data_IF_488321885024
#
_entry.id   IF_488321885024
#
_cell.length_a   1.000
_cell.length_b   1.000
_cell.length_c   1.000
_cell.angle_alpha   90.00
_cell.angle_beta   90.00
_cell.angle_gamma   90.00
#
_symmetry.space_group_name_H-M   'P 1'
#
loop_
_entity.id
_entity.type
_entity.pdbx_description
1 polymer ?
#
# COMPACT_ATOMS: atom_id res chain seq x y z
N UNK A 1 -9.60 8.38 -13.45
CA UNK A 1 -7.72 8.34 -14.35
C UNK A 1 -6.86 8.84 -13.94
N UNK A 2 -6.79 10.46 -14.32
CA UNK A 2 -5.70 11.35 -13.13
C UNK A 2 -5.16 11.07 -12.35
N UNK A 3 -6.13 10.81 -11.17
CA UNK A 3 -5.90 10.64 -9.79
C UNK A 3 -4.92 9.22 -9.14
N UNK A 4 -5.35 8.41 -10.65
CA UNK A 4 -4.83 7.22 -10.39
C UNK A 4 -3.18 7.18 -10.86
N UNK A 5 -2.51 7.67 -12.07
CA UNK A 5 -1.47 8.11 -11.97
C UNK A 5 -1.03 9.10 -11.43
N UNK A 6 -1.35 9.95 -11.02
CA UNK A 6 -0.98 10.70 -9.94
C UNK A 6 -0.30 10.13 -8.37
N UNK A 7 -1.19 9.66 -8.14
CA UNK A 7 -0.96 8.67 -6.97
C UNK A 7 0.14 7.27 -7.26
N UNK A 8 -0.10 6.56 -8.56
CA UNK A 8 1.22 5.82 -8.74
C UNK A 8 2.87 6.27 -9.14
N UNK A 9 2.70 7.74 -9.58
CA UNK A 9 3.54 8.40 -9.15
C UNK A 9 4.33 9.03 -8.04
N UNK A 10 3.27 9.47 -6.86
CA UNK A 10 3.51 10.03 -5.63
C UNK A 10 4.25 8.29 -5.11
N UNK A 11 3.70 7.68 -4.91
CA UNK A 11 4.78 6.44 -4.51
C UNK A 11 5.65 5.70 -5.05
N UNK A 12 5.82 5.93 -6.49
CA UNK A 12 7.10 5.70 -7.08
C UNK A 12 8.17 6.44 -6.62
N UNK A 13 8.07 7.72 -6.32
CA UNK A 13 8.51 8.50 -5.91
C UNK A 13 9.14 8.29 -4.64
N UNK A 14 7.83 7.83 -3.28
CA UNK A 14 8.18 7.74 -2.64
C UNK A 14 8.93 6.08 -1.71
N UNK A 15 8.76 5.10 -2.89
CA UNK A 15 9.29 3.91 -2.96
C UNK A 15 11.04 4.31 -3.31
N UNK A 16 11.35 5.29 -4.49
CA UNK A 16 12.80 5.99 -4.57
C UNK A 16 13.40 6.19 -3.40
N UNK A 17 12.81 7.36 -2.79
CA UNK A 17 13.62 7.94 -1.63
C UNK A 17 13.49 6.78 -0.44
N UNK A 18 12.83 6.21 -0.47
CA UNK A 18 12.56 5.05 0.38
C UNK A 18 13.92 3.95 0.08
N UNK A 19 14.42 3.67 -0.60
CA UNK A 19 15.14 2.91 -1.56
C UNK A 19 16.09 3.08 -0.97
N UNK A 20 16.74 4.44 -1.42
CA UNK A 20 18.28 5.41 -1.12
C UNK A 20 18.18 5.14 0.17
N UNK A 21 16.93 5.71 1.29
CA UNK A 21 17.17 6.48 2.47
C UNK A 21 17.76 4.53 3.44
N UNK A 22 17.00 3.40 3.04
CA UNK A 22 17.38 2.36 3.88
C UNK A 22 18.53 1.88 3.35
N UNK A 23 18.99 1.76 2.34
CA UNK A 23 20.54 1.35 1.77
C UNK A 23 21.26 2.51 2.68
N UNK A 24 21.54 3.73 2.58
CA UNK A 24 22.30 4.74 3.41
C UNK A 24 22.08 4.30 4.85
N UNK A 25 21.25 4.86 5.43
CA UNK A 25 20.85 4.65 6.68
C UNK A 25 21.80 3.06 7.26
N UNK A 26 21.68 2.04 6.69
CA UNK A 26 22.34 0.84 6.77
C UNK A 26 23.96 1.27 7.30
N UNK A 27 23.86 1.25 5.97
CA UNK A 27 25.81 1.82 5.66
C UNK A 27 25.78 3.03 7.07
N UNK A 28 25.79 4.08 7.35
CA UNK A 28 25.89 4.90 8.45
C UNK A 28 25.74 4.26 9.58
N UNK A 29 24.99 3.39 10.19
CA UNK A 29 24.70 2.82 11.12
C UNK A 29 25.39 1.24 11.36
N UNK A 30 26.23 0.96 10.52
CA UNK A 30 26.94 -0.15 10.01
C UNK A 30 26.12 -1.48 10.52
N UNK A 31 24.80 -1.42 10.07
CA UNK A 31 24.29 -2.49 9.90
C UNK A 31 23.97 -3.41 9.27
N UNK A 32 24.19 -4.60 9.15
CA UNK A 32 24.13 -6.08 8.69
C UNK A 32 23.28 -7.13 8.85
N UNK A 33 21.99 -6.94 8.99
CA UNK A 33 20.24 -7.77 9.60
C UNK A 33 19.66 -7.49 8.58
N UNK A 34 18.60 -7.85 8.52
CA UNK A 34 17.39 -7.79 8.11
C UNK A 34 16.51 -7.03 8.90
N UNK A 35 15.63 -6.22 8.40
CA UNK A 35 14.64 -5.01 9.07
C UNK A 35 13.40 -5.18 8.36
N UNK A 36 12.78 -4.12 8.90
CA UNK A 36 11.23 -3.86 8.43
C UNK A 36 11.80 -2.28 7.35
N UNK A 37 12.90 -1.82 7.50
CA UNK A 37 13.16 -0.45 6.47
C UNK A 37 13.29 -1.02 5.51
N UNK A 38 13.92 -2.41 5.14
CA UNK A 38 14.58 -3.22 4.24
C UNK A 38 13.33 -3.19 2.70
N UNK A 39 12.24 -3.79 3.78
CA UNK A 39 10.88 -4.45 3.26
C UNK A 39 9.57 -3.00 2.75
N UNK A 40 9.59 -1.75 2.90
CA UNK A 40 9.24 -1.06 2.85
C UNK A 40 9.45 -0.45 1.10
N UNK A 41 10.14 -0.42 0.66
CA UNK A 41 10.69 0.02 -0.70
C UNK A 41 10.11 -1.09 -1.27
N UNK A 42 9.49 -2.06 -1.67
CA UNK A 42 9.27 -3.11 -1.95
C UNK A 42 7.63 -3.08 -1.90
N UNK A 43 6.96 -2.69 -0.44
CA UNK A 43 5.96 -2.33 -0.13
C UNK A 43 5.33 -1.39 -1.00
N UNK A 44 6.27 -0.29 -1.25
CA UNK A 44 5.63 1.06 -1.85
C UNK A 44 5.73 0.82 -3.18
N UNK A 45 6.48 0.15 -4.01
CA UNK A 45 6.53 0.21 -5.47
C UNK A 45 5.47 -1.27 -5.72
N UNK A 46 4.68 -1.95 -4.76
CA UNK A 46 4.01 -2.96 -5.40
C UNK A 46 2.86 -2.39 -4.91
N UNK A 47 2.47 -2.11 -3.81
CA UNK A 47 1.22 -1.75 -3.52
C UNK A 47 0.90 0.02 -3.84
N UNK A 48 1.64 0.72 -3.79
CA UNK A 48 1.48 2.04 -4.19
C UNK A 48 1.62 2.27 -5.64
N UNK A 49 2.71 1.87 -6.27
CA UNK A 49 2.38 2.09 -7.85
C UNK A 49 1.90 1.06 -8.56
N UNK A 50 2.35 -0.11 -9.00
CA UNK A 50 2.09 -1.78 -9.50
C UNK A 50 0.00 -1.74 -9.49
N UNK A 51 -0.27 -1.30 -8.04
CA UNK A 51 -1.64 -1.50 -7.97
C UNK A 51 -2.58 -0.59 -8.37
N UNK A 52 -1.79 0.77 -8.72
CA UNK A 52 -2.73 1.72 -9.12
C UNK A 52 -2.78 1.58 -10.23
N UNK A 53 -1.59 1.20 -11.31
CA UNK A 53 -1.10 0.89 -12.15
C UNK A 53 -2.12 0.11 -12.90
N UNK A 54 -2.23 -1.15 -12.14
CA UNK A 54 -3.67 -2.46 -12.41
C UNK A 54 -5.38 -1.76 -12.46
N UNK A 55 -5.28 -0.85 -11.36
CA UNK A 55 -6.38 0.30 -11.31
C UNK A 55 -6.84 1.35 -12.40
N UNK A 56 -5.50 1.72 -13.36
CA UNK A 56 -5.70 2.29 -14.74
C UNK A 56 -6.22 1.57 -15.59
N UNK A 57 -5.47 0.26 -15.56
CA UNK A 57 -5.81 -0.73 -16.79
C UNK A 57 -7.31 -1.23 -16.85
N UNK A 58 -7.73 -1.99 -15.24
CA UNK A 58 -9.08 -2.06 -14.78
C UNK A 58 -10.16 -0.87 -15.59
N UNK A 59 -9.96 0.61 -15.00
CA UNK A 59 -10.41 1.56 -15.09
C UNK A 59 -10.74 1.86 -17.06
N UNK A 60 -9.76 1.27 -17.57
CA UNK A 60 -9.64 1.58 -19.32
C UNK A 60 -10.46 0.37 -19.98
N UNK A 61 -10.75 -1.26 -19.42
CA UNK A 61 -11.48 -1.93 -19.80
C UNK A 61 -12.55 -2.06 -19.32
N UNK A 62 -13.03 -1.38 -18.16
CA UNK A 62 -13.90 -2.20 -17.40
C UNK A 62 -15.15 -0.01 -16.97
N UNK A 63 -16.60 0.04 -16.44
CA UNK A 63 -16.76 1.30 -15.87
C UNK A 63 -16.92 1.12 -14.60
N UNK A 64 -15.47 0.73 -13.92
CA UNK A 64 -15.12 0.39 -12.30
C UNK A 64 -15.32 2.09 -11.56
N UNK A 65 -15.28 3.49 -12.40
CA UNK A 65 -15.52 4.31 -11.87
C UNK A 65 -16.93 4.48 -11.42
N UNK A 66 -17.68 4.28 -12.41
CA UNK A 66 -19.36 4.46 -12.01
C UNK A 66 -19.94 3.79 -10.69
N UNK A 67 -18.91 2.49 -9.99
CA UNK A 67 -19.27 2.05 -8.73
C UNK A 67 -19.45 2.97 -7.54
N UNK A 68 -20.08 3.11 -6.54
CA UNK A 68 -19.89 3.86 -5.81
C UNK A 68 -18.84 3.53 -4.87
N UNK A 69 -18.56 1.90 -4.67
CA UNK A 69 -17.48 1.82 -3.78
C UNK A 69 -15.93 1.40 -4.06
N UNK A 70 -16.08 2.45 -5.57
CA UNK A 70 -14.54 2.90 -6.10
C UNK A 70 -14.53 4.22 -5.22
N UNK A 71 -15.19 4.73 -4.82
CA UNK A 71 -14.70 5.76 -3.81
C UNK A 71 -14.42 5.42 -1.90
N UNK A 72 -14.52 4.28 -1.88
CA UNK A 72 -14.43 3.75 -0.41
C UNK A 72 -13.14 3.04 -0.66
N UNK A 73 -13.09 1.85 -1.68
CA UNK A 73 -11.27 1.45 -2.18
C UNK A 73 -10.50 2.58 -1.96
N UNK A 74 -10.88 3.66 -2.47
CA UNK A 74 -9.58 4.68 -2.90
C UNK A 74 -9.15 5.63 -1.33
N UNK A 75 -10.49 5.27 -0.04
CA UNK A 75 -9.94 6.05 0.65
C UNK A 75 -9.25 5.11 1.98
N UNK A 76 -9.98 3.88 2.03
CA UNK A 76 -9.39 2.67 2.64
C UNK A 76 -7.97 2.35 2.28
N UNK A 77 -7.88 2.28 1.21
CA UNK A 77 -6.48 1.53 0.08
C UNK A 77 -5.28 2.47 0.75
N UNK A 78 -5.56 3.71 0.12
CA UNK A 78 -4.57 4.94 0.74
C UNK A 78 -4.57 5.19 1.99
N UNK A 79 -5.36 5.19 3.12
CA UNK A 79 -4.99 5.59 4.68
C UNK A 79 -4.39 3.71 4.96
N UNK A 80 -4.67 2.98 4.48
CA UNK A 80 -4.31 1.45 4.57
C UNK A 80 -2.49 1.14 4.25
N UNK A 81 -2.34 1.85 3.16
CA UNK A 81 -1.08 1.81 2.49
C UNK A 81 -0.38 2.89 3.18
N UNK A 82 -1.18 4.17 3.36
CA UNK A 82 0.24 5.48 4.26
C UNK A 82 0.21 4.67 5.99
N UNK A 83 -0.30 4.03 6.60
CA UNK A 83 -0.27 3.23 7.87
C UNK A 83 0.91 2.51 7.81
N UNK A 84 0.72 1.69 6.65
CA UNK A 84 1.96 0.56 6.87
C UNK A 84 2.85 0.92 6.63
N UNK A 85 3.06 1.93 5.64
CA UNK A 85 4.81 2.97 5.69
C UNK A 85 5.23 3.42 6.73
N UNK A 86 4.73 4.12 7.58
CA UNK A 86 4.34 5.11 8.48
C UNK A 86 5.02 3.71 9.38
N UNK A 87 4.41 2.30 9.99
CA UNK A 87 4.48 1.61 10.61
C UNK A 87 6.05 0.54 10.64
N UNK A 88 6.00 0.21 9.07
CA UNK A 88 7.60 -0.34 8.60
C UNK A 88 8.61 0.43 9.14
N UNK A 89 8.66 2.14 8.49
CA UNK A 89 9.28 2.98 8.34
C UNK A 89 9.94 3.13 10.18
N UNK A 90 9.18 3.72 11.14
CA UNK A 90 9.46 3.07 12.84
C UNK A 90 9.47 2.37 12.89
N UNK A 91 9.05 1.33 12.69
CA UNK A 91 9.67 -0.25 13.21
C UNK A 91 10.95 -0.05 12.67
N UNK A 92 11.39 -0.47 11.74
CA UNK A 92 12.43 -0.08 10.86
C UNK A 92 13.66 0.54 11.44
N UNK A 93 13.64 1.81 11.63
CA UNK A 93 14.59 2.56 12.34
C UNK A 93 14.78 2.53 13.71
N UNK A 94 13.87 1.91 14.45
CA UNK A 94 14.08 1.50 16.22
C UNK A 94 14.67 0.08 16.10
N UNK A 95 14.67 -0.65 15.05
CA UNK A 95 15.00 -2.55 14.63
C UNK A 95 16.76 -1.63 14.73
N UNK A 96 17.32 -0.85 13.28
CA UNK A 96 18.31 -0.49 13.34
C UNK A 96 19.42 0.07 14.26
N UNK A 97 18.43 0.79 14.88
CA UNK A 97 19.13 1.95 16.05
C UNK A 97 19.50 0.37 17.55
N UNK A 98 18.91 -0.39 17.21
CA UNK A 98 18.72 -1.27 18.74
C UNK A 98 18.09 -1.15 19.86
N UNK A 99 17.32 -0.16 19.91
CA UNK A 99 16.54 0.77 20.92
C UNK A 99 15.47 -0.76 20.79
N UNK A 100 15.47 -1.15 22.20
CA UNK A 100 14.77 -1.48 22.86
C UNK A 100 13.48 -0.65 23.57
N UNK A 101 12.59 -1.53 23.18
CA UNK A 101 11.54 -1.25 22.89
C UNK A 101 10.59 -1.75 23.99
N UNK A 102 9.99 -0.96 24.79
CA UNK A 102 9.02 -1.73 26.51
C UNK A 102 7.89 -2.54 25.58
N UNK A 103 6.96 -3.57 26.20
CA UNK A 103 6.17 -4.39 25.81
C UNK A 103 5.26 -4.17 25.59
N UNK A 104 4.59 -2.78 26.28
CA UNK A 104 3.91 -1.67 25.72
C UNK A 104 4.04 -0.84 24.34
N UNK A 105 4.61 -0.22 24.03
CA UNK A 105 5.16 0.33 22.38
C UNK A 105 5.26 -0.81 21.53
N UNK A 106 6.19 -2.00 21.57
CA UNK A 106 6.06 -3.23 20.78
C UNK A 106 4.79 -3.44 20.84
N UNK A 107 3.79 -3.54 21.33
CA UNK A 107 2.47 -3.98 21.47
C UNK A 107 1.88 -2.95 20.20
N UNK A 108 2.25 -1.38 20.80
CA UNK A 108 1.28 -0.68 20.16
C UNK A 108 1.43 -0.65 18.95
N UNK A 109 2.85 -0.41 18.24
CA UNK A 109 3.32 0.00 17.19
C UNK A 109 2.65 -1.89 16.36
N UNK A 110 2.65 -3.35 16.88
CA UNK A 110 2.28 -4.61 16.33
C UNK A 110 0.75 -4.31 16.02
N UNK A 111 -0.09 -3.77 16.99
CA UNK A 111 -1.65 -3.33 16.94
C UNK A 111 -1.74 -2.60 15.40
N UNK A 112 -0.90 -0.90 15.26
CA UNK A 112 -1.11 -0.33 14.32
C UNK A 112 -1.03 -0.86 12.43
N UNK A 113 0.60 -1.81 12.85
CA UNK A 113 0.69 -2.58 11.58
C UNK A 113 -0.60 -3.98 11.58
N UNK A 114 -0.80 -4.09 12.31
CA UNK A 114 -2.03 -5.27 11.87
C UNK A 114 -3.50 -4.41 11.49
N UNK A 115 -3.61 -3.24 11.99
CA UNK A 115 -5.15 -2.65 11.09
C UNK A 115 -4.92 -1.96 9.91
N UNK A 116 -3.08 -1.62 9.51
CA UNK A 116 -3.13 -1.06 8.23
C UNK A 116 -3.08 -2.26 7.66
N UNK A 117 -3.00 -3.58 7.66
CA UNK A 117 -3.29 -4.99 6.96
C UNK A 117 -4.78 -5.07 6.76
N UNK A 118 -5.69 -5.13 7.81
CA UNK A 118 -7.17 -5.05 7.84
C UNK A 118 -7.67 -4.40 6.87
N UNK A 119 -6.80 -2.80 7.01
CA UNK A 119 -7.48 -1.96 5.90
C UNK A 119 -7.16 -2.15 4.44
N UNK A 120 -6.15 -2.62 4.51
CA UNK A 120 -5.21 -2.92 2.79
C UNK A 120 -6.33 -4.27 2.48
N UNK A 121 -6.82 -5.27 3.59
CA UNK A 121 -7.62 -6.24 2.75
C UNK A 121 -9.06 -6.08 2.78
N UNK A 122 -9.30 -4.87 3.12
CA UNK A 122 -11.00 -4.10 2.96
C UNK A 122 -11.34 -3.71 2.00
N UNK A 123 -9.77 -3.19 1.21
CA UNK A 123 -9.47 -2.44 0.20
C UNK A 123 -9.83 -3.20 -0.83
N UNK A 124 -8.60 -4.55 -0.61
CA UNK A 124 -8.47 -5.19 -2.28
C UNK A 124 -10.02 -5.93 -2.42
N UNK A 125 -10.65 -6.14 -0.92
CA UNK A 125 -12.17 -6.44 -0.97
C UNK A 125 -13.12 -5.79 -1.58
N UNK A 126 -13.30 -4.19 -1.50
CA UNK A 126 -14.03 -3.58 -2.49
C UNK A 126 -13.42 -3.37 -3.72
N UNK A 127 -12.11 -3.93 -4.27
CA UNK A 127 -11.84 -3.72 -5.93
C UNK A 127 -12.34 -4.87 -6.26
N UNK A 128 -12.40 -5.84 -5.46
CA UNK A 128 -12.76 -7.34 -6.21
C UNK A 128 -14.38 -7.18 -6.31
N UNK A 129 -15.33 -6.98 -5.30
CA UNK A 129 -16.32 -6.45 -5.45
C UNK A 129 -17.07 -5.90 -6.38
N UNK A 130 -16.34 -4.46 -6.63
CA UNK A 130 -15.99 -3.50 -7.94
C UNK A 130 -16.15 -4.15 -9.21
N UNK A 131 -15.26 -4.87 -8.95
CA UNK A 131 -14.81 -5.85 -10.86
C UNK A 131 -15.66 -6.77 -10.85
N UNK A 132 -16.02 -7.88 -9.85
CA UNK A 132 -17.33 -8.82 -9.74
C UNK A 132 -18.40 -7.98 -10.48
N UNK A 133 -18.96 -6.90 -9.43
CA UNK A 133 -20.28 -6.50 -9.97
C UNK A 133 -20.13 -6.01 -11.41
N UNK A 134 -18.98 -5.59 -11.91
CA UNK A 134 -18.83 -4.74 -13.06
C UNK A 134 -18.63 -5.28 -14.62
N UNK A 135 -18.03 -6.78 -13.99
CA UNK A 135 -17.65 -7.78 -14.74
C UNK A 135 -19.09 -8.36 -15.55
N UNK A 136 -19.86 -8.91 -14.30
CA UNK A 136 -21.53 -9.51 -14.48
C UNK A 136 -22.47 -8.84 -15.31
N UNK A 137 -22.31 -7.29 -15.00
CA UNK A 137 -22.89 -6.48 -16.19
C UNK A 137 -22.57 -6.53 -17.27
N UNK A 138 -21.17 -6.52 -17.87
CA UNK A 138 -20.33 -6.07 -19.35
C UNK A 138 -20.51 -7.90 -19.81
N UNK A 139 -21.13 -8.93 -19.18
CA UNK A 139 -21.11 -9.64 -19.69
C UNK A 139 -23.01 -10.04 -19.83
N UNK A 140 -23.64 -9.80 -19.35
CA UNK A 140 -25.14 -10.07 -19.16
C UNK A 140 -25.45 -8.96 -20.46
N UNK A 141 -25.05 -7.55 -20.57
CA UNK A 141 -25.12 -6.21 -21.55
C UNK A 141 -24.31 -7.22 -23.08
N UNK A 142 -24.02 -7.39 -23.52
CA UNK A 142 -23.56 -8.71 -24.83
C UNK A 142 -24.05 -9.75 -25.13
N UNK A 143 -25.27 -10.26 -24.10
CA UNK A 143 -25.95 -11.25 -24.26
C UNK A 143 -27.15 -10.64 -25.00
N UNK A 144 -27.61 -9.55 -24.96
CA UNK A 144 -28.76 -9.21 -25.70
C UNK A 144 -28.06 -8.12 -26.67
#
# INVERSE_FOLDING_TARGET
MKKYIDLSIFYFVLAMISGVFYREFYKFMDFRGDSTLGTLHVHLMVLGVLVFLLVIILAKLFPIEQNKNMKRFMIVYNVGLLMLTATLTTRGIVQVNGIALSAAANGALSGIAGLSHILLAIGWLFLLLILRKTITNDIDDKKD
#
